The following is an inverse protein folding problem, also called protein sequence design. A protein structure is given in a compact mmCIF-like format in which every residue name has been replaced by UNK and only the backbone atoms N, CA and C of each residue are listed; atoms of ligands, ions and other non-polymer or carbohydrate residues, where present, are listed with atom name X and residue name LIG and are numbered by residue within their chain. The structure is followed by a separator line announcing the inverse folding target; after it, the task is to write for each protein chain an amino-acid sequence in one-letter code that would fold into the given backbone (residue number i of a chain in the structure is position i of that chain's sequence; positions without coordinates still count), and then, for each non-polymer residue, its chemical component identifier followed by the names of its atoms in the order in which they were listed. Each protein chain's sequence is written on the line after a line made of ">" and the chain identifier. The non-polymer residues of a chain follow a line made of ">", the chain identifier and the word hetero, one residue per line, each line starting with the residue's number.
data_IF_648309482483
#
_entry.id   IF_648309482483
#
_cell.length_a   1.000
_cell.length_b   1.000
_cell.length_c   1.000
_cell.angle_alpha   90.00
_cell.angle_beta   90.00
_cell.angle_gamma   90.00
#
_symmetry.space_group_name_H-M   'P 1'
#
loop_
_entity.id
_entity.type
_entity.pdbx_description
1 polymer ?
#
# COMPACT_ATOMS: atom_id res chain seq x y z
N UNK A 1 -19.37 2.46 -5.28
CA UNK A 1 -18.07 1.70 -5.36
C UNK A 1 -17.03 1.94 -5.85
N UNK A 2 -15.71 1.67 -5.62
CA UNK A 2 -14.60 1.99 -7.17
C UNK A 2 -15.03 0.63 -7.85
N UNK A 3 -14.93 1.18 -9.22
CA UNK A 3 -15.10 0.36 -10.15
C UNK A 3 -14.05 -0.29 -10.47
N UNK A 4 -13.62 -1.66 -9.94
CA UNK A 4 -12.89 -2.50 -10.23
C UNK A 4 -12.98 -3.51 -11.43
N UNK A 5 -13.67 -2.90 -12.15
CA UNK A 5 -13.48 -4.38 -13.05
C UNK A 5 -14.22 -3.22 -14.56
N UNK A 6 -13.40 -4.15 -15.92
CA UNK A 6 -13.56 -3.56 -17.18
C UNK A 6 -14.59 -2.72 -17.62
N UNK A 7 -15.13 -1.97 -17.41
CA UNK A 7 -16.41 -1.52 -18.28
C UNK A 7 -17.97 -1.54 -17.20
N UNK A 8 -18.87 -1.09 -17.79
CA UNK A 8 -19.95 -1.62 -16.63
C UNK A 8 -20.84 -3.08 -17.41
N UNK A 9 -20.31 -2.92 -18.86
CA UNK A 9 -20.71 -4.44 -19.77
C UNK A 9 -20.79 -5.34 -19.28
N UNK A 10 -19.81 -5.21 -18.34
CA UNK A 10 -19.66 -6.81 -18.01
C UNK A 10 -19.65 -7.03 -15.77
N UNK A 11 -19.95 -6.27 -15.28
CA UNK A 11 -19.86 -5.96 -14.08
C UNK A 11 -20.19 -6.95 -13.43
N UNK A 12 -21.07 -7.68 -13.92
CA UNK A 12 -21.90 -8.65 -13.02
C UNK A 12 -21.36 -10.35 -13.29
N UNK A 13 -20.59 -10.14 -14.52
CA UNK A 13 -19.44 -11.20 -14.65
C UNK A 13 -18.16 -11.65 -14.17
N UNK A 14 -17.67 -10.08 -13.05
CA UNK A 14 -16.88 -10.60 -12.16
C UNK A 14 -17.51 -11.38 -10.67
N UNK A 15 -16.30 -12.00 -10.28
CA UNK A 15 -16.34 -12.79 -8.60
C UNK A 15 -15.50 -12.41 -8.26
N UNK A 16 -15.15 -12.43 -6.51
CA UNK A 16 -13.90 -12.65 -6.05
C UNK A 16 -13.32 -14.01 -5.85
N UNK A 17 -11.91 -13.79 -6.30
CA UNK A 17 -11.09 -14.94 -5.84
C UNK A 17 -10.34 -14.72 -4.69
N UNK A 18 -11.50 -15.74 -3.75
CA UNK A 18 -11.02 -16.14 -2.32
C UNK A 18 -10.26 -16.66 -1.78
N UNK A 19 -9.47 -17.45 -2.82
CA UNK A 19 -8.76 -18.63 -2.69
C UNK A 19 -7.60 -18.14 -3.56
N UNK A 20 -6.64 -18.66 -2.70
CA UNK A 20 -4.83 -18.45 -3.06
C UNK A 20 -4.91 -19.86 -3.72
N UNK A 21 -4.42 -20.02 -5.11
CA UNK A 21 -4.08 -20.99 -5.95
C UNK A 21 -2.94 -21.99 -5.44
N UNK A 22 -2.91 -23.24 -5.27
CA UNK A 22 -1.98 -24.03 -5.03
C UNK A 22 -0.63 -24.35 -6.24
N UNK A 23 0.05 -23.41 -5.49
CA UNK A 23 1.57 -24.02 -6.35
C UNK A 23 1.71 -25.47 -6.81
N UNK A 24 2.78 -26.27 -7.39
CA UNK A 24 3.03 -27.40 -7.74
C UNK A 24 3.73 -28.61 -6.68
N UNK A 25 4.23 -27.92 -5.61
CA UNK A 25 4.52 -28.08 -4.14
C UNK A 25 3.24 -28.35 -3.10
N UNK A 26 1.96 -27.57 -3.75
CA UNK A 26 1.12 -27.21 -2.43
C UNK A 26 1.45 -25.81 -1.61
N UNK A 27 2.51 -25.51 -1.87
CA UNK A 27 2.63 -23.74 -1.45
C UNK A 27 1.65 -22.82 -2.17
N UNK A 28 0.83 -22.43 -0.87
CA UNK A 28 -0.22 -21.03 -1.17
C UNK A 28 0.11 -19.79 -0.64
N UNK A 29 0.74 -18.72 -0.58
CA UNK A 29 1.19 -17.88 -0.33
C UNK A 29 0.31 -16.45 -0.20
N UNK A 30 -0.03 -14.97 0.39
CA UNK A 30 -0.52 -14.15 -0.17
C UNK A 30 0.09 -12.86 0.17
N UNK A 31 1.38 -12.72 -0.73
CA UNK A 31 2.21 -11.25 -0.71
C UNK A 31 1.13 -10.13 -0.72
N UNK A 32 0.41 -10.04 -0.19
CA UNK A 32 -0.75 -8.99 -0.64
C UNK A 32 -1.47 -8.15 0.83
N UNK A 33 -0.30 -8.50 1.99
CA UNK A 33 -0.50 -8.15 3.28
C UNK A 33 0.60 -7.27 3.68
N UNK A 34 0.07 -5.89 3.54
CA UNK A 34 0.75 -4.43 3.74
C UNK A 34 0.71 -4.73 5.82
N UNK A 35 1.88 -3.65 5.82
CA UNK A 35 2.24 -3.16 7.40
C UNK A 35 0.89 -2.22 7.68
N UNK A 36 -0.11 -1.87 8.30
CA UNK A 36 -0.86 -0.93 8.68
C UNK A 36 0.06 0.59 8.99
N UNK A 37 0.89 0.57 9.02
CA UNK A 37 1.50 1.50 9.53
C UNK A 37 2.47 1.87 8.01
N UNK A 38 1.78 3.03 7.36
CA UNK A 38 2.95 3.22 5.90
C UNK A 38 3.02 4.04 5.99
N UNK A 39 4.57 4.43 4.62
CA UNK A 39 5.32 5.60 4.85
C UNK A 39 5.29 6.75 5.48
N UNK A 40 5.66 7.98 5.60
CA UNK A 40 5.81 9.19 6.29
C UNK A 40 5.69 9.94 4.52
N UNK A 41 4.69 10.47 4.58
CA UNK A 41 4.38 11.40 3.09
C UNK A 41 4.28 13.06 3.26
N UNK A 42 4.31 13.08 4.95
CA UNK A 42 4.12 14.31 5.60
C UNK A 42 5.17 14.91 6.37
N UNK A 43 5.70 16.09 5.95
CA UNK A 43 6.89 16.96 6.53
C UNK A 43 6.94 18.15 7.08
N UNK A 44 7.90 18.79 8.05
CA UNK A 44 7.64 19.90 8.12
C UNK A 44 8.98 20.59 7.79
N UNK A 45 9.08 21.69 6.98
CA UNK A 45 10.33 22.34 6.59
C UNK A 45 10.95 23.24 7.35
N UNK A 46 12.26 23.36 7.81
CA UNK A 46 12.78 24.30 8.46
C UNK A 46 12.78 25.65 8.13
N UNK A 47 11.85 26.13 7.27
CA UNK A 47 11.48 27.52 6.44
C UNK A 47 10.06 28.05 7.19
N UNK A 48 9.34 27.13 7.72
CA UNK A 48 8.10 27.00 7.79
C UNK A 48 7.95 27.95 8.95
N UNK A 49 7.34 29.05 8.92
CA UNK A 49 7.27 30.44 10.30
C UNK A 49 6.38 29.85 11.54
N UNK A 50 5.82 28.56 11.25
CA UNK A 50 4.76 28.32 12.38
C UNK A 50 4.73 26.63 12.35
N UNK A 51 5.66 26.30 12.66
CA UNK A 51 5.82 24.83 12.70
C UNK A 51 4.49 23.86 13.77
N UNK A 52 4.64 24.58 15.94
CA UNK A 52 3.85 24.58 16.38
C UNK A 52 1.99 24.18 15.60
N UNK A 53 1.90 25.27 14.92
CA UNK A 53 0.53 25.73 14.42
C UNK A 53 0.13 24.10 13.13
N UNK A 54 1.37 23.94 12.58
CA UNK A 54 1.41 22.66 11.58
C UNK A 54 0.88 21.80 12.07
N UNK A 55 1.78 21.12 13.25
CA UNK A 55 1.64 19.81 14.31
C UNK A 55 0.21 20.36 14.61
N UNK A 56 -0.52 21.42 15.16
CA UNK A 56 -1.59 21.03 15.45
C UNK A 56 -2.49 20.56 14.60
N UNK A 57 -2.57 20.95 13.41
CA UNK A 57 -3.08 20.58 11.82
C UNK A 57 -2.95 19.10 11.90
N UNK A 58 -1.99 18.90 11.40
CA UNK A 58 -1.52 17.40 11.71
C UNK A 58 -2.23 16.77 13.04
N UNK A 59 -1.82 16.99 14.13
CA UNK A 59 -2.32 16.02 14.87
C UNK A 59 -4.04 16.18 15.28
N UNK A 60 -4.56 17.15 14.46
CA UNK A 60 -5.93 17.15 14.36
C UNK A 60 -6.88 16.18 13.27
N UNK A 61 -6.26 15.50 12.30
CA UNK A 61 -6.40 14.71 11.06
C UNK A 61 -6.21 13.10 12.40
N UNK A 62 -5.77 13.22 13.06
CA UNK A 62 -5.19 11.70 13.78
C UNK A 62 -6.72 11.64 14.78
N UNK A 63 -7.32 12.84 15.10
CA UNK A 63 -8.48 12.96 15.90
C UNK A 63 -9.77 12.22 15.19
N UNK A 64 -11.07 11.67 16.04
CA UNK A 64 -12.30 11.53 15.53
C UNK A 64 -12.60 12.40 13.82
N UNK A 65 -12.79 13.69 14.69
CA UNK A 65 -13.26 14.48 13.76
C UNK A 65 -12.52 14.89 12.25
N UNK A 66 -11.47 14.62 12.51
CA UNK A 66 -10.18 15.12 11.21
C UNK A 66 -9.89 13.95 10.39
N UNK A 67 -10.45 12.57 10.98
CA UNK A 67 -11.07 11.30 10.03
C UNK A 67 -11.56 11.19 8.96
N UNK A 68 -12.50 11.51 10.41
CA UNK A 68 -14.06 11.51 9.45
C UNK A 68 -13.92 12.96 8.02
N UNK A 69 -13.44 14.21 8.71
CA UNK A 69 -13.33 15.10 7.19
C UNK A 69 -12.34 14.26 6.13
N UNK A 70 -10.91 13.82 6.60
CA UNK A 70 -10.37 12.98 5.78
C UNK A 70 -10.97 12.47 4.92
N UNK A 71 -11.47 11.76 5.43
CA UNK A 71 -12.16 10.29 4.47
C UNK A 71 -13.65 10.28 4.10
N UNK A 72 -15.16 11.19 4.65
CA UNK A 72 -16.01 11.41 4.76
C UNK A 72 -16.69 12.59 4.38
N UNK A 73 -15.86 13.58 4.82
CA UNK A 73 -16.42 15.10 4.24
C UNK A 73 -17.03 15.54 5.66
N UNK A 74 -18.71 16.00 4.90
CA UNK A 74 -19.14 16.93 5.94
C UNK A 74 -20.47 15.91 5.44
N UNK A 75 -21.05 16.22 6.69
CA UNK A 75 -22.11 15.28 7.18
C UNK A 75 -23.84 16.06 6.29
N UNK A 76 -24.59 15.61 5.50
CA UNK A 76 -25.64 15.78 4.79
C UNK A 76 -25.28 16.72 3.51
N UNK A 77 -23.65 16.06 3.22
CA UNK A 77 -23.19 17.05 1.49
C UNK A 77 -22.62 15.50 1.07
N UNK A 78 -22.00 15.33 1.88
CA UNK A 78 -21.38 13.33 1.43
C UNK A 78 -21.65 12.22 2.10
N UNK A 79 -21.90 12.40 2.82
CA UNK A 79 -22.33 10.96 4.18
C UNK A 79 -23.47 11.41 4.97
N UNK A 80 -23.89 10.52 5.59
CA UNK A 80 -24.92 10.50 6.99
C UNK A 80 -24.42 9.98 7.74
N UNK A 81 -25.12 9.53 9.10
CA UNK A 81 -24.57 8.55 10.29
C UNK A 81 -25.80 7.47 10.48
N UNK A 82 -25.37 6.26 10.60
CA UNK A 82 -25.94 5.13 10.60
C UNK A 82 -26.47 4.98 12.21
N UNK A 83 -27.20 4.05 12.47
CA UNK A 83 -27.59 3.63 13.94
C UNK A 83 -26.71 3.78 14.83
N UNK A 84 -25.60 3.34 14.40
CA UNK A 84 -24.43 2.89 15.12
C UNK A 84 -23.37 4.75 15.32
N UNK A 85 -23.59 5.40 14.56
CA UNK A 85 -23.18 6.74 14.56
C UNK A 85 -22.05 6.83 13.77
N UNK A 86 -21.74 6.13 12.91
CA UNK A 86 -20.95 6.22 11.51
C UNK A 86 -21.19 7.16 10.63
N UNK A 87 -20.15 7.34 9.91
CA UNK A 87 -20.45 8.27 8.38
C UNK A 87 -20.56 6.50 7.38
N UNK A 88 -21.88 7.21 6.73
CA UNK A 88 -21.87 6.36 5.32
C UNK A 88 -21.91 7.03 4.44
N UNK A 89 -21.23 7.36 3.00
CA UNK A 89 -21.61 8.35 2.07
C UNK A 89 -23.13 8.06 1.28
N UNK A 90 -23.45 8.86 1.32
CA UNK A 90 -25.20 9.11 0.71
C UNK A 90 -24.99 9.16 -0.20
N UNK A 91 -26.70 8.97 -1.11
CA UNK A 91 -26.25 8.71 -2.50
C UNK A 91 -25.64 9.49 -3.56
N UNK A 92 -25.48 11.03 -3.26
CA UNK A 92 -24.67 12.32 -4.20
C UNK A 92 -23.07 11.28 -4.29
N UNK A 93 -22.42 10.51 -3.15
CA UNK A 93 -21.34 9.54 -3.79
C UNK A 93 -21.72 9.07 -4.13
N UNK A 94 -22.38 8.02 -3.71
CA UNK A 94 -22.66 6.58 -4.28
C UNK A 94 -22.84 6.10 -5.85
N UNK A 95 -23.50 7.09 -5.89
CA UNK A 95 -24.36 7.63 -7.55
C UNK A 95 -24.73 8.50 -7.74
N UNK A 96 -23.30 9.18 -7.89
CA UNK A 96 -23.14 10.91 -8.62
C UNK A 96 -23.81 10.63 -10.01
N UNK A 97 -25.06 11.78 -10.42
CA UNK A 97 -25.46 11.60 -11.44
C UNK A 97 -25.04 12.43 -12.68
N UNK A 98 -23.37 12.41 -12.60
CA UNK A 98 -22.63 12.73 -13.79
C UNK A 98 -21.74 11.85 -13.78
N UNK A 99 -22.13 10.84 -13.38
CA UNK A 99 -21.60 8.88 -13.29
C UNK A 99 -19.91 8.96 -12.91
N UNK A 100 -19.44 10.17 -11.85
CA UNK A 100 -18.15 10.07 -11.07
C UNK A 100 -18.02 9.01 -10.23
N UNK A 101 -17.02 8.26 -10.21
CA UNK A 101 -16.76 7.27 -8.93
C UNK A 101 -17.06 8.11 -7.46
N UNK A 102 -16.54 7.41 -6.43
CA UNK A 102 -16.83 7.93 -5.56
C UNK A 102 -15.86 8.58 -5.11
N UNK A 103 -14.22 8.74 -5.74
CA UNK A 103 -12.68 8.87 -5.39
C UNK A 103 -13.34 10.24 -6.10
N UNK A 104 -13.46 10.77 -6.97
CA UNK A 104 -13.78 11.69 -7.80
C UNK A 104 -14.89 12.91 -7.52
N UNK A 105 -15.65 12.49 -6.71
CA UNK A 105 -17.06 13.09 -6.21
C UNK A 105 -15.79 13.64 -4.88
N UNK A 106 -15.39 12.68 -3.88
CA UNK A 106 -15.06 13.01 -2.85
C UNK A 106 -13.98 14.06 -2.88
N UNK A 107 -12.75 14.20 -4.25
CA UNK A 107 -11.64 14.94 -4.20
C UNK A 107 -12.03 16.26 -4.06
N UNK A 108 -13.34 16.90 -4.17
CA UNK A 108 -13.92 18.04 -4.20
C UNK A 108 -13.98 18.89 -2.73
N UNK A 109 -14.38 17.28 -1.58
CA UNK A 109 -14.81 17.63 -0.75
C UNK A 109 -13.31 17.46 0.74
N UNK A 110 -12.73 16.65 0.29
CA UNK A 110 -11.90 15.94 1.39
C UNK A 110 -10.22 16.57 0.66
N UNK A 111 -9.54 16.52 1.90
CA UNK A 111 -8.12 16.53 1.65
C UNK A 111 -7.35 15.26 1.42
N UNK A 112 -8.09 14.24 1.26
CA UNK A 112 -7.57 12.97 0.49
C UNK A 112 -7.26 13.40 -0.65
N UNK A 113 -5.60 13.34 -0.72
CA UNK A 113 -4.96 12.80 -2.27
C UNK A 113 -4.51 11.61 -2.60
N UNK A 114 -4.99 10.12 -2.06
CA UNK A 114 -4.87 9.10 -1.75
C UNK A 114 -2.84 8.81 -0.77
N UNK A 115 -2.84 7.39 -0.03
CA UNK A 115 -1.78 7.37 0.68
C UNK A 115 -1.14 8.11 1.48
N UNK A 116 -0.92 7.32 2.34
CA UNK A 116 0.19 7.66 2.92
C UNK A 116 0.17 9.23 4.04
N UNK A 117 -1.19 9.57 4.28
CA UNK A 117 -2.22 10.75 5.09
C UNK A 117 -1.66 10.67 6.12
N UNK A 118 -1.53 12.10 6.94
CA UNK A 118 -1.26 12.05 8.56
C UNK A 118 -2.62 12.30 9.29
N UNK A 119 -2.81 10.43 9.23
CA UNK A 119 -4.53 10.28 9.16
C UNK A 119 -4.66 8.71 9.80
N UNK A 120 -5.67 8.09 10.14
CA UNK A 120 -6.04 6.40 10.54
C UNK A 120 -6.65 6.28 9.62
N UNK A 121 -6.83 5.69 8.41
CA UNK A 121 -7.83 4.99 7.85
C UNK A 121 -8.50 3.79 8.38
N UNK A 122 -9.66 3.88 9.25
CA UNK A 122 -10.42 3.46 10.28
C UNK A 122 -11.24 2.88 9.37
N UNK A 123 -11.68 1.40 9.56
CA UNK A 123 -12.35 0.56 8.66
C UNK A 123 -14.12 1.57 8.82
N UNK A 124 -14.69 1.92 9.78
CA UNK A 124 -15.87 2.85 9.79
C UNK A 124 -15.79 4.14 8.95
N UNK A 125 -15.08 4.56 8.73
CA UNK A 125 -15.25 5.66 8.16
C UNK A 125 -14.48 5.54 6.77
N UNK A 126 -13.77 4.82 6.40
CA UNK A 126 -12.90 5.10 5.26
C UNK A 126 -13.25 3.17 4.22
N UNK A 127 -13.20 2.43 5.26
CA UNK A 127 -13.06 0.63 4.47
C UNK A 127 -14.79 0.09 4.25
N UNK A 128 -15.54 0.37 5.11
CA UNK A 128 -16.91 0.17 5.24
C UNK A 128 -17.21 1.05 3.59
N UNK A 129 -17.18 1.82 3.16
CA UNK A 129 -17.63 3.22 2.37
C UNK A 129 -16.97 3.22 1.26
N UNK A 130 -15.61 3.04 0.99
CA UNK A 130 -14.89 2.47 -0.19
C UNK A 130 -15.01 1.23 -0.87
N UNK A 131 -15.07 0.32 0.17
CA UNK A 131 -14.63 -1.60 -0.71
C UNK A 131 -15.95 -2.17 -0.56
N UNK A 132 -16.63 -2.85 -1.89
CA UNK A 132 -18.06 -3.57 -1.74
C UNK A 132 -17.62 -4.68 -0.52
N UNK A 133 -18.59 -5.24 -0.18
CA UNK A 133 -18.68 -6.31 0.54
C UNK A 133 -17.86 -7.96 -0.04
N UNK A 134 -18.25 -8.07 -1.54
CA UNK A 134 -17.45 -8.93 -2.20
C UNK A 134 -15.48 -8.90 -2.22
N UNK A 135 -15.29 -7.35 -1.86
CA UNK A 135 -13.61 -7.10 -1.53
C UNK A 135 -13.03 -7.42 -0.38
N UNK A 136 -14.23 -7.08 0.46
CA UNK A 136 -14.08 -7.29 2.12
C UNK A 136 -13.88 -8.58 2.63
N UNK A 137 -14.86 -9.47 2.19
CA UNK A 137 -14.82 -11.04 1.85
C UNK A 137 -13.56 -11.61 1.70
N UNK A 138 -13.28 -11.48 0.01
CA UNK A 138 -12.37 -11.83 -0.42
C UNK A 138 -10.76 -11.44 0.29
N UNK A 139 -10.96 -10.45 0.63
CA UNK A 139 -9.38 -10.05 1.55
C UNK A 139 -9.29 -10.68 3.06
N UNK A 140 -10.41 -10.91 3.69
CA UNK A 140 -10.52 -11.49 4.93
C UNK A 140 -10.08 -13.32 4.77
N UNK A 141 -10.64 -13.69 3.75
CA UNK A 141 -10.36 -14.97 3.50
C UNK A 141 -8.64 -15.47 3.08
N UNK A 142 -7.91 -14.43 2.18
CA UNK A 142 -6.99 -14.45 2.08
C UNK A 142 -5.61 -13.59 2.99
N UNK A 143 -6.55 -13.32 4.38
CA UNK A 143 -5.26 -13.03 5.24
C UNK A 143 -4.90 -13.93 5.59
N UNK A 144 -5.11 -14.94 5.95
CA UNK A 144 -5.16 -16.31 6.48
C UNK A 144 -3.57 -16.69 5.93
N UNK A 145 -3.65 -16.71 4.69
CA UNK A 145 -2.31 -16.96 3.59
C UNK A 145 -1.30 -16.13 3.94
N UNK A 146 -1.24 -14.98 4.49
CA UNK A 146 -0.28 -13.88 4.42
C UNK A 146 0.87 -14.36 5.54
N UNK A 147 2.26 -13.66 4.79
CA UNK A 147 3.53 -14.07 5.81
C UNK A 147 3.45 -13.48 7.64
N UNK A 148 3.38 -14.79 8.08
CA UNK A 148 3.63 -14.42 9.95
C UNK A 148 4.14 -12.93 10.34
N UNK A 149 5.67 -12.79 9.72
CA UNK A 149 5.61 -11.03 9.97
C UNK A 149 5.55 -10.01 8.74
N UNK A 150 5.02 -9.73 8.94
CA UNK A 150 5.66 -8.27 7.96
C UNK A 150 6.38 -7.20 8.74
N UNK A 151 7.06 -7.13 7.72
CA UNK A 151 8.27 -6.25 8.26
C UNK A 151 8.22 -4.75 7.96
N UNK A 152 8.13 -3.77 8.70
CA UNK A 152 8.48 -2.65 8.41
C UNK A 152 9.26 -1.91 7.87
N UNK A 153 9.75 -0.72 7.28
CA UNK A 153 10.82 0.06 6.84
C UNK A 153 11.52 0.09 8.09
N UNK A 154 13.12 -0.45 7.49
CA UNK A 154 14.36 -0.93 8.10
C UNK A 154 15.41 0.69 8.16
N UNK A 155 15.79 0.99 9.22
CA UNK A 155 16.73 1.86 8.93
C UNK A 155 17.81 1.68 9.04
N UNK A 156 18.72 2.62 8.14
CA UNK A 156 20.05 2.68 7.85
C UNK A 156 20.48 3.61 8.49
N UNK A 157 21.97 3.79 8.47
CA UNK A 157 22.91 4.53 8.42
C UNK A 157 23.27 6.07 7.49
N UNK A 158 23.41 6.60 7.82
CA UNK A 158 23.39 7.89 6.37
C UNK A 158 24.20 7.43 5.10
N UNK A 159 25.61 6.51 5.72
CA UNK A 159 26.39 6.01 4.81
C UNK A 159 25.50 4.21 3.78
N UNK A 160 25.29 3.79 4.44
CA UNK A 160 24.40 2.15 4.30
C UNK A 160 23.33 3.20 3.15
N UNK A 161 22.62 4.08 3.72
CA UNK A 161 21.62 4.73 2.74
C UNK A 161 21.83 4.87 1.15
N UNK A 162 23.04 6.21 1.06
CA UNK A 162 23.71 6.39 0.22
C UNK A 162 24.68 5.19 -0.66
N UNK A 163 24.70 3.85 -0.13
CA UNK A 163 25.04 2.93 -0.39
C UNK A 163 23.95 2.39 -1.07
N UNK A 164 22.91 1.95 -0.57
CA UNK A 164 21.89 1.76 -1.15
C UNK A 164 21.56 2.19 -2.61
N UNK A 165 21.15 3.19 -2.10
CA UNK A 165 20.72 3.99 -3.26
C UNK A 165 21.28 3.98 -4.83
N UNK A 166 22.88 3.84 -4.66
CA UNK A 166 23.48 3.32 -5.55
C UNK A 166 23.56 2.33 -6.38
N UNK A 167 23.20 1.00 -5.45
CA UNK A 167 23.47 -0.68 -5.52
C UNK A 167 22.33 -0.74 -6.10
N UNK A 168 21.33 -0.71 -5.58
CA UNK A 168 19.62 -0.83 -5.84
C UNK A 168 19.03 -0.86 -6.99
N UNK A 169 19.46 0.74 -7.59
CA UNK A 169 19.08 1.24 -9.07
C UNK A 169 19.47 0.21 -9.93
N UNK A 170 20.72 -0.02 -9.83
CA UNK A 170 21.50 -0.99 -11.10
C UNK A 170 21.32 -2.56 -10.71
N UNK A 171 21.30 -2.73 -9.94
CA UNK A 171 20.53 -4.04 -9.55
C UNK A 171 19.20 -4.43 -9.63
N UNK A 172 18.48 -3.57 -9.54
CA UNK A 172 16.82 -4.12 -10.09
C UNK A 172 16.51 -3.90 -11.34
N UNK A 173 17.56 -2.51 -12.07
CA UNK A 173 16.89 -2.83 -13.40
C UNK A 173 17.55 -3.94 -13.95
N UNK A 174 18.97 -4.49 -13.41
CA UNK A 174 19.23 -6.00 -13.98
C UNK A 174 18.46 -6.82 -14.35
N UNK A 175 18.13 -7.32 -13.06
CA UNK A 175 16.51 -8.11 -12.39
C UNK A 175 15.71 -7.76 -13.16
N UNK A 176 15.10 -6.65 -13.38
CA UNK A 176 13.98 -6.20 -14.41
C UNK A 176 13.70 -7.13 -15.58
N UNK A 177 14.94 -6.02 -16.24
CA UNK A 177 15.28 -6.86 -17.75
C UNK A 177 15.42 -8.64 -17.91
N UNK A 178 16.54 -9.01 -17.07
CA UNK A 178 16.96 -10.20 -17.06
C UNK A 178 15.31 -11.50 -16.93
N UNK A 179 14.60 -10.76 -16.02
CA UNK A 179 13.31 -11.54 -15.46
C UNK A 179 12.10 -11.02 -16.58
N UNK A 180 12.56 -10.03 -17.74
CA UNK A 180 11.59 -10.10 -18.78
C UNK A 180 12.30 -10.87 -19.96
N UNK A 181 13.32 -11.38 -20.02
CA UNK A 181 14.19 -12.08 -20.89
C UNK A 181 13.88 -13.39 -20.79
N UNK A 182 14.19 -13.92 -19.06
CA UNK A 182 13.49 -15.20 -18.61
C UNK A 182 12.05 -15.77 -18.46
N UNK A 183 11.24 -14.69 -18.98
CA UNK A 183 9.73 -14.88 -19.20
C UNK A 183 9.27 -15.18 -20.91
N UNK A 184 9.73 -14.38 -21.39
CA UNK A 184 9.81 -14.19 -23.10
C UNK A 184 10.83 -15.17 -23.52
N UNK A 185 11.30 -16.41 -22.70
CA UNK A 185 12.42 -16.93 -23.22
C UNK A 185 13.80 -17.16 -24.29
N UNK A 186 14.15 -15.37 -24.02
CA UNK A 186 15.40 -14.51 -24.91
C UNK A 186 16.08 -15.26 -23.68
N UNK A 187 16.23 -15.61 -22.72
CA UNK A 187 17.07 -15.97 -21.71
C UNK A 187 16.43 -17.35 -21.34
N UNK A 188 17.77 -18.35 -20.84
CA UNK A 188 17.54 -19.70 -20.43
C UNK A 188 17.64 -19.99 -18.57
N UNK A 189 16.65 -20.55 -18.22
CA UNK A 189 17.36 -20.78 -16.71
C UNK A 189 18.13 -21.53 -16.68
N UNK A 190 18.62 -22.63 -17.62
CA UNK A 190 19.29 -24.29 -16.75
C UNK A 190 20.96 -23.28 -17.52
N UNK A 191 20.50 -22.80 -18.49
CA UNK A 191 22.43 -22.31 -19.24
C UNK A 191 22.38 -20.71 -18.95
N UNK A 192 21.79 -19.76 -18.28
CA UNK A 192 22.08 -18.50 -17.93
C UNK A 192 21.98 -18.19 -16.65
N UNK A 193 21.34 -18.80 -15.83
CA UNK A 193 21.23 -18.51 -14.38
C UNK A 193 22.61 -18.30 -13.81
N UNK A 194 23.56 -19.15 -13.67
CA UNK A 194 24.82 -18.72 -12.77
C UNK A 194 25.68 -17.80 -13.43
N UNK A 195 25.77 -17.28 -14.64
CA UNK A 195 25.96 -16.27 -15.22
C UNK A 195 25.17 -14.93 -14.78
N UNK A 196 23.64 -14.71 -14.63
CA UNK A 196 22.89 -13.97 -13.95
C UNK A 196 23.47 -13.50 -12.71
N UNK A 197 23.53 -14.38 -12.07
CA UNK A 197 23.74 -14.51 -10.31
C UNK A 197 25.34 -13.73 -10.45
N UNK A 198 26.18 -14.25 -10.49
CA UNK A 198 27.87 -14.04 -11.12
C UNK A 198 27.70 -12.38 -11.23
N UNK A 199 26.73 -12.03 -12.07
CA UNK A 199 26.63 -10.29 -12.96
C UNK A 199 26.14 -9.58 -11.78
N UNK A 200 24.89 -10.19 -10.89
CA UNK A 200 24.51 -9.81 -9.90
C UNK A 200 25.77 -9.08 -8.61
N UNK A 201 26.50 -10.14 -8.56
CA UNK A 201 27.47 -10.32 -7.43
C UNK A 201 28.48 -9.40 -7.69
N UNK A 202 28.70 -9.17 -9.24
CA UNK A 202 29.65 -8.24 -9.86
C UNK A 202 29.40 -6.78 -9.65
N UNK A 203 27.66 -6.83 -9.77
CA UNK A 203 27.35 -5.39 -9.31
C UNK A 203 26.74 -5.05 -8.08
N UNK A 204 27.33 -5.51 -6.69
CA UNK A 204 27.82 -5.19 -5.49
C UNK A 204 26.29 -6.15 -4.64
N UNK A 205 25.52 -7.11 -5.46
CA UNK A 205 24.86 -7.67 -4.51
C UNK A 205 25.06 -8.42 -3.26
N UNK A 206 25.82 -9.00 -3.23
CA UNK A 206 26.44 -9.48 -1.61
C UNK A 206 26.52 -8.36 -1.01
N UNK A 207 27.21 -7.09 -1.10
CA UNK A 207 26.97 -5.56 -0.39
C UNK A 207 25.72 -5.52 -0.09
N UNK A 208 24.98 -5.15 -1.29
CA UNK A 208 23.41 -5.09 -1.02
C UNK A 208 22.92 -5.89 0.27
N UNK A 209 23.07 -7.06 0.23
CA UNK A 209 22.57 -8.31 1.13
C UNK A 209 23.25 -8.32 2.32
N UNK A 210 24.11 -7.78 2.42
CA UNK A 210 25.27 -7.14 4.14
C UNK A 210 23.99 -5.81 4.32
N UNK A 211 23.99 -5.30 3.60
CA UNK A 211 23.05 -3.57 4.18
C UNK A 211 21.40 -4.10 4.72
N UNK A 212 21.28 -4.80 3.80
CA UNK A 212 20.00 -5.24 4.66
C UNK A 212 19.86 -6.40 5.32
N UNK A 213 20.81 -7.07 5.77
CA UNK A 213 21.31 -8.20 7.21
C UNK A 213 21.07 -6.83 8.34
N UNK A 214 22.24 -5.96 8.14
CA UNK A 214 22.37 -5.05 8.95
C UNK A 214 20.95 -4.60 9.57
N UNK A 215 20.00 -4.18 8.73
CA UNK A 215 18.49 -3.60 8.89
C UNK A 215 17.51 -4.31 9.31
N UNK A 216 17.56 -5.73 8.95
CA UNK A 216 17.04 -6.73 9.88
C UNK A 216 17.29 -6.89 11.19
N UNK A 217 18.75 -6.91 11.22
CA UNK A 217 19.09 -7.32 12.55
C UNK A 217 19.25 -6.17 13.69
N UNK A 218 18.73 -4.68 13.06
CA UNK A 218 18.36 -3.55 13.78
C UNK A 218 17.39 -4.01 13.99
N UNK A 219 16.15 -3.54 13.47
CA UNK A 219 14.40 -3.94 13.41
C UNK A 219 14.33 -5.11 14.57
N UNK A 220 14.62 -6.04 14.10
CA UNK A 220 14.89 -7.53 15.48
C UNK A 220 14.74 -7.02 16.75
N UNK A 221 16.31 -6.22 16.92
CA UNK A 221 16.38 -5.60 17.81
C UNK A 221 15.23 -4.80 18.78
N UNK A 222 14.90 -4.15 18.05
CA UNK A 222 14.19 -3.00 18.25
C UNK A 222 12.91 -3.52 18.59
N UNK A 223 12.25 -4.67 18.09
CA UNK A 223 11.13 -4.86 18.09
C UNK A 223 10.89 -6.12 19.05
N UNK A 224 12.06 -6.53 19.46
CA UNK A 224 11.91 -7.59 20.63
C UNK A 224 11.77 -9.03 19.78
N UNK A 225 12.58 -9.18 18.51
CA UNK A 225 12.08 -10.61 17.86
C UNK A 225 13.72 -11.20 17.87
#
# INVERSE_FOLDING_TARGET
>A
GSLHYVGSTYQENFIGVDTIFKGPDGFQFNADVGNPIQNMNTFITCDNPYPAETIRLIDYFYSREGVELMFAGFEGVTFYRNEEGNPVYNDYVQNNPDGLINEEVLGAYVPWGGGANPSMAEDHVFGENMYTDMEKDVCQERIQYGPEIVWGTFNYSDEQYRRLSVLENDVETYITDMRAKFITGDANFEEDWDNYVQTLNRMGLEELMTIYQSGLDTYNAAAGL
#
